data_IF_255071475100
#
_entry.id   IF_255071475100
#
_cell.length_a   1.000
_cell.length_b   1.000
_cell.length_c   1.000
_cell.angle_alpha   90.00
_cell.angle_beta   90.00
_cell.angle_gamma   90.00
#
_symmetry.space_group_name_H-M   'P 1'
#
loop_
_entity.id
_entity.type
_entity.pdbx_description
1 polymer ?
#
# COMPACT_ATOMS: atom_id res chain seq x y z
N UNK A 1 -0.79 13.92 0.96
CA UNK A 1 -2.05 12.82 0.71
C UNK A 1 -1.94 13.28 -1.25
N UNK A 2 -2.33 11.83 -1.14
CA UNK A 2 -1.78 11.30 -2.83
C UNK A 2 -2.81 10.22 -3.46
N UNK A 3 -3.10 10.36 -4.17
CA UNK A 3 -3.81 9.60 -5.32
C UNK A 3 -3.39 8.67 -6.19
N UNK A 4 -3.96 7.21 -6.81
CA UNK A 4 -3.36 6.73 -8.29
C UNK A 4 -4.13 5.55 -8.30
N UNK A 5 -3.91 4.90 -9.54
CA UNK A 5 -4.43 3.48 -9.70
C UNK A 5 -3.06 3.03 -9.71
N UNK A 6 -3.43 1.91 -9.06
CA UNK A 6 -2.76 0.28 -8.58
C UNK A 6 -1.99 -0.11 -9.49
N UNK A 7 -0.57 -0.50 -9.77
CA UNK A 7 -0.18 -1.07 -11.15
C UNK A 7 0.36 -2.37 -10.44
N UNK A 8 1.20 -2.61 -9.60
CA UNK A 8 1.76 -3.71 -8.97
C UNK A 8 1.92 -3.81 -7.30
N UNK A 9 1.49 -4.81 -7.51
CA UNK A 9 1.41 -5.64 -5.99
C UNK A 9 2.49 -6.70 -5.62
N UNK A 10 3.45 -6.71 -4.35
CA UNK A 10 3.96 -7.78 -4.25
C UNK A 10 3.88 -7.87 -2.50
N UNK A 11 3.51 -9.56 -2.29
CA UNK A 11 3.20 -9.98 -1.45
C UNK A 11 3.96 -10.78 -0.61
N UNK A 12 4.69 -10.91 -1.63
CA UNK A 12 6.55 -11.78 -1.07
C UNK A 12 6.91 -11.36 0.68
N UNK A 13 6.67 -9.93 1.05
CA UNK A 13 7.27 -9.78 2.26
C UNK A 13 6.13 -10.17 3.68
N UNK A 14 4.90 -10.68 3.32
CA UNK A 14 4.15 -10.94 4.35
C UNK A 14 4.43 -11.70 5.54
N UNK A 15 4.29 -11.68 6.50
CA UNK A 15 3.13 -10.92 7.09
C UNK A 15 4.13 -9.17 7.35
N UNK A 16 5.14 -9.06 7.32
CA UNK A 16 6.25 -7.82 8.11
C UNK A 16 5.44 -6.50 7.23
N UNK A 17 5.23 -6.63 5.64
CA UNK A 17 4.83 -5.73 4.56
C UNK A 17 4.26 -5.92 3.42
N UNK A 18 3.47 -4.74 2.69
CA UNK A 18 3.02 -5.23 1.52
C UNK A 18 3.50 -4.06 0.62
N UNK A 19 4.29 -4.30 -0.39
CA UNK A 19 4.93 -3.31 -1.35
C UNK A 19 3.95 -3.31 -2.25
N UNK A 20 3.77 -2.72 -2.79
CA UNK A 20 3.05 -1.84 -4.19
C UNK A 20 3.71 -0.65 -5.03
N UNK A 21 3.19 -0.40 -6.08
CA UNK A 21 3.26 0.57 -7.02
C UNK A 21 2.24 1.74 -7.27
N UNK A 22 2.25 2.80 -7.82
CA UNK A 22 0.61 3.37 -8.28
C UNK A 22 1.73 4.43 -9.33
N UNK A 23 0.44 4.42 -10.53
CA UNK A 23 0.72 5.54 -11.63
C UNK A 23 0.77 7.06 -11.02
N UNK A 24 0.99 7.55 -10.11
CA UNK A 24 1.09 8.39 -9.45
C UNK A 24 2.49 8.55 -8.61
N UNK A 25 2.93 10.04 -8.49
CA UNK A 25 4.12 9.69 -7.74
C UNK A 25 3.44 9.81 -5.96
N UNK A 26 4.26 9.65 -4.94
CA UNK A 26 3.51 9.56 -3.10
C UNK A 26 4.46 10.28 -2.55
N UNK A 27 4.53 12.08 -2.88
CA UNK A 27 5.32 12.93 -2.21
C UNK A 27 6.45 12.47 -2.92
N UNK A 28 7.69 13.05 -2.55
CA UNK A 28 9.48 12.20 -3.11
C UNK A 28 9.59 10.89 -3.19
N UNK A 29 8.73 10.25 -3.48
CA UNK A 29 8.35 8.36 -4.48
C UNK A 29 7.64 8.90 -5.72
N UNK A 30 8.66 9.02 -6.70
CA UNK A 30 8.03 8.95 -8.22
C UNK A 30 6.80 8.01 -8.29
N UNK A 31 6.08 8.39 -9.48
CA UNK A 31 5.59 7.41 -10.66
C UNK A 31 6.54 5.94 -10.62
N UNK A 32 5.15 4.78 -10.14
CA UNK A 32 6.48 3.64 -10.32
C UNK A 32 7.54 3.25 -9.29
N UNK A 33 7.81 3.93 -8.68
CA UNK A 33 8.42 3.57 -6.96
C UNK A 33 7.85 2.48 -6.91
N UNK A 34 9.01 1.68 -5.77
CA UNK A 34 8.05 0.78 -4.79
C UNK A 34 7.60 1.81 -3.39
N UNK A 35 6.09 1.55 -3.01
CA UNK A 35 5.82 2.15 -1.93
C UNK A 35 5.67 0.52 -1.04
N UNK A 36 5.80 0.85 0.44
CA UNK A 36 5.56 -0.04 1.61
C UNK A 36 4.66 0.48 2.29
N UNK A 37 3.71 -0.58 2.77
CA UNK A 37 3.09 -0.96 3.81
C UNK A 37 3.53 -1.65 5.02
N UNK A 38 3.96 -1.03 6.05
CA UNK A 38 4.32 -2.10 6.96
C UNK A 38 3.36 -2.37 8.32
N UNK A 39 3.46 -3.28 8.38
CA UNK A 39 2.50 -4.36 9.58
C UNK A 39 2.46 -3.19 11.10
N UNK A 40 0.84 -3.20 10.96
CA UNK A 40 0.32 -2.76 11.89
C UNK A 40 -0.58 -2.96 13.09
N UNK A 41 -0.31 -3.28 13.82
CA UNK A 41 -1.54 -4.53 15.21
C UNK A 41 -0.59 -4.86 16.37
N UNK A 42 -1.61 -4.43 17.73
CA UNK A 42 -0.72 -5.05 18.51
C UNK A 42 0.00 -6.44 19.11
N UNK A 43 -0.05 -6.83 18.35
CA UNK A 43 0.11 -8.63 18.24
C UNK A 43 0.88 -8.86 16.67
N UNK A 44 1.39 -10.14 16.86
CA UNK A 44 1.58 -11.15 15.40
C UNK A 44 0.45 -11.35 14.68
N UNK A 45 -1.12 -12.03 15.58
CA UNK A 45 -1.64 -11.87 15.02
C UNK A 45 -3.21 -10.75 14.21
N UNK A 46 -2.87 -10.04 14.78
CA UNK A 46 -3.66 -8.62 14.59
C UNK A 46 -2.64 -7.90 13.50
N UNK A 47 -1.42 -7.80 13.61
CA UNK A 47 -0.32 -7.70 12.21
C UNK A 47 -0.48 -8.40 10.82
N UNK A 48 -0.60 -9.56 10.77
CA UNK A 48 -0.79 -10.52 9.97
C UNK A 48 -2.57 -10.46 9.27
N UNK A 49 -3.75 -10.25 10.17
CA UNK A 49 -5.14 -10.15 9.86
C UNK A 49 -4.98 -8.52 8.85
N UNK A 50 -3.86 -7.32 9.40
CA UNK A 50 -4.03 -6.33 9.01
C UNK A 50 -3.43 -5.90 7.91
N UNK A 51 -2.22 -6.68 7.44
CA UNK A 51 -1.56 -7.13 6.40
C UNK A 51 -2.24 -7.78 4.94
N UNK A 52 -3.25 -8.93 5.69
CA UNK A 52 -3.85 -9.63 4.59
C UNK A 52 -4.83 -8.78 4.41
N UNK A 53 -5.63 -7.73 5.17
CA UNK A 53 -6.44 -6.29 4.69
C UNK A 53 -6.36 -6.17 3.42
N UNK A 54 -5.30 -5.13 3.52
CA UNK A 54 -4.31 -4.24 2.82
C UNK A 54 -3.82 -4.89 1.74
N UNK A 55 -3.48 -6.16 1.46
CA UNK A 55 -3.04 -6.92 0.09
C UNK A 55 -4.56 -7.39 -0.23
N UNK A 56 -5.54 -7.37 0.15
CA UNK A 56 -7.23 -7.78 -0.42
C UNK A 56 -7.42 -6.14 -0.86
N UNK A 57 -7.36 -5.38 -0.15
CA UNK A 57 -7.75 -3.84 -0.58
C UNK A 57 -6.66 -3.47 -1.93
N UNK A 58 -5.32 -3.48 -2.33
CA UNK A 58 -4.83 -3.47 -3.02
C UNK A 58 -4.54 -4.01 -4.23
N UNK A 59 -4.83 -5.50 -4.33
CA UNK A 59 -5.52 -6.11 -5.46
C UNK A 59 -6.81 -6.20 -5.88
N UNK A 60 -7.84 -5.98 -4.97
CA UNK A 60 -9.02 -5.19 -5.70
C UNK A 60 -8.75 -3.95 -6.43
N UNK A 61 -8.07 -2.59 -5.50
CA UNK A 61 -8.20 -1.65 -6.81
C UNK A 61 -7.12 -1.99 -7.82
N UNK A 62 -6.13 -2.97 -7.95
CA UNK A 62 -5.53 -3.23 -8.93
C UNK A 62 -6.82 -3.81 -9.97
N UNK A 63 -7.50 -5.04 -10.19
CA UNK A 63 -8.29 -5.72 -10.35
C UNK A 63 -9.32 -4.75 -11.22
N UNK A 64 -10.12 -3.79 -9.75
CA UNK A 64 -11.28 -3.06 -10.61
C UNK A 64 -11.01 -2.06 -11.13
N UNK A 65 -9.63 -1.63 -11.62
CA UNK A 65 -9.00 -0.22 -11.48
C UNK A 65 -9.59 1.23 -10.98
N UNK A 66 -10.04 0.82 -9.58
CA UNK A 66 -10.20 2.14 -8.88
C UNK A 66 -9.07 2.63 -8.09
N UNK A 67 -8.95 3.97 -8.15
CA UNK A 67 -7.95 4.25 -7.50
C UNK A 67 -8.01 4.31 -5.86
N UNK A 68 -6.81 4.74 -5.32
CA UNK A 68 -6.21 4.97 -4.36
C UNK A 68 -5.96 5.66 -3.30
N UNK A 69 -6.54 6.48 -2.59
CA UNK A 69 -5.63 7.62 -1.69
C UNK A 69 -4.87 7.23 -0.50
N UNK A 70 -3.55 8.11 -0.15
CA UNK A 70 -2.57 7.04 -0.01
C UNK A 70 -2.19 8.56 1.19
N UNK A 71 -1.59 8.08 2.25
CA UNK A 71 -1.16 9.28 3.51
C UNK A 71 -0.33 8.24 4.26
N UNK A 72 1.21 9.10 4.60
CA UNK A 72 1.90 8.46 4.61
C UNK A 72 3.57 9.21 4.62
N UNK A 73 4.78 8.38 5.24
CA UNK A 73 5.76 9.45 4.95
C UNK A 73 6.50 9.33 3.85
N UNK A 74 6.74 10.75 3.20
CA UNK A 74 7.28 10.93 1.57
C UNK A 74 8.66 10.29 1.98
N UNK A 75 9.64 10.52 2.71
CA UNK A 75 10.84 10.26 2.80
C UNK A 75 11.26 8.89 2.34
N UNK A 76 10.53 7.82 2.66
CA UNK A 76 10.97 6.60 3.10
C UNK A 76 9.96 5.73 1.91
N UNK A 77 9.22 6.38 1.29
CA UNK A 77 8.03 5.81 0.27
C UNK A 77 7.50 4.53 1.56
N UNK A 78 7.68 4.87 2.41
CA UNK A 78 6.40 4.51 3.38
C UNK A 78 4.80 4.70 3.45
N UNK A 79 3.97 3.86 3.30
CA UNK A 79 2.36 4.15 3.54
C UNK A 79 1.78 3.99 5.26
N UNK A 80 0.69 4.95 5.44
CA UNK A 80 0.33 4.34 6.63
C UNK A 80 -0.91 4.28 6.50
N UNK A 81 -1.91 5.10 5.94
CA UNK A 81 -3.25 4.59 5.19
C UNK A 81 -3.66 4.12 3.83
N UNK A 82 -3.87 3.59 3.45
CA UNK A 82 -4.82 3.19 2.38
C UNK A 82 -6.50 3.40 2.55
N UNK A 83 -7.14 4.00 1.27
CA UNK A 83 -8.71 4.43 1.33
C UNK A 83 -8.53 3.69 -0.35
N UNK A 84 -9.89 3.16 -0.37
CA UNK A 84 -9.97 2.39 -1.88
C UNK A 84 -11.53 3.57 -1.92
N UNK A 85 -11.23 4.30 -3.12
CA UNK A 85 -12.21 5.00 -3.91
C UNK A 85 -13.31 4.59 -4.98
#
# INVERSE_FOLDING_TARGET
MYEGYVNAVEPTCMPVSVGFQTDNGAGSCPAGSWLNWLAKGSDAAAKAANTQAVLSVLITAQVTHRKVRLHGNNLNCTIDFIHLL
#
